data_IF_953517481987
#
_entry.id   IF_953517481987
#
_cell.length_a   1.000
_cell.length_b   1.000
_cell.length_c   1.000
_cell.angle_alpha   90.00
_cell.angle_beta   90.00
_cell.angle_gamma   90.00
#
_symmetry.space_group_name_H-M   'P 1'
#
loop_
_entity.id
_entity.type
_entity.pdbx_description
1 polymer ?
#
# COMPACT_ATOMS: atom_id res chain seq x y z
N UNK A 1 -12.49 8.84 12.95
CA UNK A 1 -14.04 9.70 13.43
C UNK A 1 -14.78 8.12 13.33
N UNK A 2 -16.54 8.69 13.20
CA UNK A 2 -17.00 8.02 12.34
C UNK A 2 -17.28 8.72 11.10
N UNK A 3 -17.12 8.08 9.93
CA UNK A 3 -16.78 8.75 8.75
C UNK A 3 -18.07 9.40 8.65
N UNK A 4 -18.04 10.52 7.88
CA UNK A 4 -19.41 11.40 7.93
C UNK A 4 -20.01 10.51 7.32
N UNK A 5 -20.20 9.68 6.17
CA UNK A 5 -20.85 8.61 5.89
C UNK A 5 -22.02 8.08 6.22
N UNK A 6 -20.96 7.62 7.54
CA UNK A 6 -22.13 6.91 8.15
C UNK A 6 -22.94 7.62 9.27
N UNK A 7 -22.63 9.05 9.58
CA UNK A 7 -24.21 10.26 10.15
C UNK A 7 -24.78 10.20 9.05
N UNK A 8 -24.90 10.12 7.70
CA UNK A 8 -25.86 10.56 6.88
C UNK A 8 -26.57 10.10 6.37
N UNK A 9 -25.96 8.64 6.47
CA UNK A 9 -26.87 7.43 5.87
C UNK A 9 -27.69 6.77 7.45
N UNK A 10 -28.07 7.50 8.20
CA UNK A 10 -29.15 6.83 9.52
C UNK A 10 -30.40 6.35 9.20
N UNK A 11 -30.38 5.30 7.89
CA UNK A 11 -32.01 4.78 7.60
C UNK A 11 -32.06 4.11 6.56
N UNK A 12 -31.03 3.67 5.77
CA UNK A 12 -30.89 2.96 4.58
C UNK A 12 -30.97 1.50 4.92
N UNK A 13 -31.83 0.34 4.25
CA UNK A 13 -31.62 -1.57 4.60
C UNK A 13 -30.18 -1.95 4.25
N UNK A 14 -28.92 -0.98 3.54
CA UNK A 14 -27.77 -1.42 3.31
C UNK A 14 -27.19 -1.05 4.30
N UNK A 15 -26.50 -2.74 4.34
CA UNK A 15 -25.10 -3.46 4.95
C UNK A 15 -24.03 -2.61 4.57
N UNK A 16 -23.35 -1.60 4.94
CA UNK A 16 -22.42 -0.72 4.77
C UNK A 16 -21.73 -1.47 5.67
N UNK A 17 -20.15 -1.91 4.64
CA UNK A 17 -18.79 -2.35 5.36
C UNK A 17 -17.44 -1.68 5.17
N UNK A 18 -17.00 -0.73 6.00
CA UNK A 18 -16.05 0.00 5.42
C UNK A 18 -14.87 -0.65 5.71
N UNK A 19 -13.93 -0.78 4.48
CA UNK A 19 -12.67 -1.55 4.13
C UNK A 19 -12.01 -0.28 4.45
N UNK A 20 -11.14 -0.26 5.64
CA UNK A 20 -9.88 0.21 6.56
C UNK A 20 -8.56 0.04 5.37
N UNK A 21 -8.22 1.31 5.03
CA UNK A 21 -7.52 1.67 3.96
C UNK A 21 -5.97 1.61 4.94
N UNK A 22 -5.01 0.33 4.63
CA UNK A 22 -3.74 -0.38 5.21
C UNK A 22 -2.98 -0.75 3.77
N UNK A 23 -2.12 -0.13 3.59
CA UNK A 23 -1.15 -0.52 2.79
C UNK A 23 -0.26 -1.51 3.67
N UNK A 24 0.25 -2.56 3.33
CA UNK A 24 1.24 -3.06 1.56
C UNK A 24 0.97 -4.26 1.52
N UNK A 25 0.62 -4.24 -0.08
CA UNK A 25 0.45 -5.32 -1.21
C UNK A 25 -0.08 -6.91 -1.03
N UNK A 26 -0.27 -6.92 0.42
CA UNK A 26 -0.92 -8.21 0.81
C UNK A 26 -1.78 -8.02 1.70
N UNK A 27 -1.73 -6.49 1.89
CA UNK A 27 -3.54 -5.93 2.86
C UNK A 27 -4.72 -5.69 2.56
N UNK A 28 -4.59 -5.11 1.36
CA UNK A 28 -5.80 -4.66 0.80
C UNK A 28 -6.52 -5.90 0.33
N UNK A 29 -5.84 -6.55 -0.57
CA UNK A 29 -6.58 -8.32 -1.04
C UNK A 29 -6.43 -8.76 -0.27
N UNK A 30 -5.62 -9.19 0.33
CA UNK A 30 -6.18 -9.93 1.98
C UNK A 30 -7.29 -9.67 2.61
N UNK A 31 -7.67 -8.10 3.32
CA UNK A 31 -8.83 -7.85 3.83
C UNK A 31 -9.87 -8.21 3.28
N UNK A 32 -9.51 -7.48 1.33
CA UNK A 32 -10.98 -7.48 0.77
C UNK A 32 -11.28 -9.45 0.38
N UNK A 33 -10.43 -9.89 1.15
CA UNK A 33 -10.74 -11.82 0.37
C UNK A 33 -11.41 -11.98 1.49
N UNK A 34 -10.83 -11.48 3.11
CA UNK A 34 -11.50 -12.10 3.90
C UNK A 34 -12.88 -11.66 4.18
N UNK A 35 -13.35 -9.90 3.76
CA UNK A 35 -14.76 -8.95 4.10
C UNK A 35 -15.22 -10.12 3.06
N UNK A 36 -14.92 -9.98 1.85
CA UNK A 36 -16.20 -10.85 1.22
C UNK A 36 -16.13 -12.44 1.53
N UNK A 37 -15.63 -13.28 1.82
CA UNK A 37 -15.37 -14.17 2.42
C UNK A 37 -16.31 -14.15 3.89
N UNK A 38 -16.76 -13.34 4.29
CA UNK A 38 -17.43 -13.20 5.61
C UNK A 38 -18.81 -13.07 4.92
N UNK A 39 -19.12 -11.82 4.08
CA UNK A 39 -20.20 -11.18 3.44
C UNK A 39 -20.86 -12.48 2.50
N UNK A 40 -20.20 -13.69 2.22
CA UNK A 40 -20.32 -14.53 1.63
C UNK A 40 -20.90 -15.51 3.09
N UNK A 41 -21.13 -15.72 4.14
CA UNK A 41 -21.81 -16.27 4.92
C UNK A 41 -23.07 -15.71 5.07
N UNK A 42 -23.62 -14.89 5.09
CA UNK A 42 -25.32 -13.97 4.59
C UNK A 42 -25.18 -13.66 3.37
N UNK A 43 -25.02 -14.12 2.26
CA UNK A 43 -25.17 -14.52 0.62
C UNK A 43 -27.06 -14.01 0.51
N UNK A 44 -27.45 -14.84 1.50
CA UNK A 44 -29.15 -14.37 1.33
C UNK A 44 -29.69 -13.37 1.44
N UNK A 45 -28.89 -12.68 2.14
CA UNK A 45 -29.02 -10.85 2.21
C UNK A 45 -28.98 -9.90 1.76
N UNK A 46 -28.68 -10.36 0.22
CA UNK A 46 -27.94 -9.39 -0.95
C UNK A 46 -27.79 -10.05 -2.14
N UNK A 47 -28.00 -8.79 -2.91
CA UNK A 47 -27.86 -9.27 -4.63
C UNK A 47 -26.32 -8.80 -5.01
N UNK A 48 -25.82 -7.72 -4.53
CA UNK A 48 -24.71 -7.37 -5.34
C UNK A 48 -24.21 -7.08 -4.35
N UNK A 49 -22.83 -6.45 -4.47
CA UNK A 49 -21.56 -6.11 -3.65
C UNK A 49 -21.03 -5.00 -4.51
N UNK A 50 -21.22 -3.72 -3.77
CA UNK A 50 -20.38 -2.28 -4.48
C UNK A 50 -19.33 -2.04 -3.54
N UNK A 51 -18.07 -2.13 -4.20
CA UNK A 51 -16.61 -2.14 -3.84
C UNK A 51 -16.54 -0.65 -3.69
N UNK A 52 -16.40 0.61 -3.17
CA UNK A 52 -15.92 1.86 -3.32
C UNK A 52 -14.59 1.89 -3.04
N UNK A 53 -14.04 2.38 -4.05
CA UNK A 53 -11.95 2.80 -3.64
C UNK A 53 -12.00 4.12 -3.46
N UNK A 54 -11.28 4.45 -2.76
CA UNK A 54 -10.74 5.56 -2.67
C UNK A 54 -10.45 6.88 -4.04
N UNK A 55 -10.39 7.79 -3.99
CA UNK A 55 -10.57 8.29 -5.49
C UNK A 55 -8.76 8.37 -5.88
N UNK A 56 -8.14 7.59 -5.32
CA UNK A 56 -6.42 7.66 -5.84
C UNK A 56 -6.20 5.90 -6.06
N UNK A 57 -7.21 5.64 -5.62
CA UNK A 57 -6.70 3.64 -5.84
C UNK A 57 -6.99 3.61 -7.14
N UNK A 58 -5.78 2.81 -7.48
CA UNK A 58 -6.07 1.53 -8.42
C UNK A 58 -6.80 1.01 -8.77
N UNK A 59 -7.95 0.43 -9.63
CA UNK A 59 -8.92 -0.48 -9.41
C UNK A 59 -8.07 -1.71 -9.70
N UNK A 60 -7.22 -1.93 -10.58
CA UNK A 60 -6.85 -3.46 -10.80
C UNK A 60 -6.28 -4.23 -9.83
N UNK A 61 -5.72 -4.02 -8.30
CA UNK A 61 -5.81 -4.50 -7.88
C UNK A 61 -6.75 -5.44 -7.42
N UNK A 62 -8.02 -4.63 -7.06
CA UNK A 62 -9.31 -5.13 -6.41
C UNK A 62 -9.73 -6.16 -7.32
N UNK A 63 -9.36 -5.51 -8.80
CA UNK A 63 -10.58 -6.30 -9.98
C UNK A 63 -9.97 -7.65 -9.64
N UNK A 64 -8.43 -8.13 -9.57
CA UNK A 64 -7.42 -9.07 -9.71
C UNK A 64 -8.15 -10.09 -8.89
N UNK A 65 -8.31 -9.40 -7.55
CA UNK A 65 -9.20 -10.10 -6.46
C UNK A 65 -10.29 -11.52 -6.56
N UNK A 66 -10.95 -11.17 -7.69
CA UNK A 66 -12.04 -11.90 -8.65
C UNK A 66 -11.64 -12.68 -9.19
N UNK A 67 -10.40 -12.33 -10.10
CA UNK A 67 -9.96 -13.86 -11.26
C UNK A 67 -8.09 -14.33 -10.56
N UNK A 68 -7.83 -14.19 -9.32
CA UNK A 68 -6.52 -14.85 -8.77
C UNK A 68 -7.13 -15.52 -7.59
N UNK A 69 -8.16 -15.42 -7.10
CA UNK A 69 -8.08 -15.92 -6.07
C UNK A 69 -9.44 -16.98 -5.97
N UNK A 70 -9.11 -18.60 -6.37
CA UNK A 70 -9.79 -19.22 -5.90
C UNK A 70 -11.14 -19.19 -5.57
N UNK A 71 -11.32 -19.21 -4.47
CA UNK A 71 -12.38 -19.47 -3.67
C UNK A 71 -13.29 -18.23 -3.59
N UNK A 72 -12.88 -17.06 -4.46
CA UNK A 72 -13.62 -15.60 -4.62
C UNK A 72 -14.19 -16.18 -5.94
N UNK A 73 -13.57 -16.34 -6.78
CA UNK A 73 -13.76 -16.76 -8.42
C UNK A 73 -14.79 -17.76 -8.40
N UNK A 74 -15.47 -18.66 -7.41
CA UNK A 74 -16.63 -19.81 -7.24
C UNK A 74 -17.75 -18.85 -6.39
N UNK A 75 -17.51 -18.24 -6.12
CA UNK A 75 -18.56 -17.47 -5.40
C UNK A 75 -19.22 -16.04 -5.96
N UNK A 76 -18.40 -15.26 -6.33
CA UNK A 76 -18.64 -14.24 -6.59
C UNK A 76 -17.81 -13.86 -8.04
N UNK A 77 -18.18 -12.66 -9.03
CA UNK A 77 -17.80 -12.02 -10.65
C UNK A 77 -17.68 -10.78 -10.45
N UNK A 78 -16.81 -10.28 -10.81
CA UNK A 78 -16.88 -8.98 -11.18
C UNK A 78 -17.69 -8.08 -12.40
N UNK A 79 -18.89 -7.61 -12.15
CA UNK A 79 -19.86 -6.67 -12.93
C UNK A 79 -19.34 -6.39 -13.82
N UNK A 80 -18.70 -5.28 -13.10
CA UNK A 80 -18.47 -4.01 -13.51
C UNK A 80 -17.26 -3.05 -13.17
N UNK A 81 -16.52 -2.11 -13.37
CA UNK A 81 -15.96 -0.94 -13.38
C UNK A 81 -16.46 0.35 -13.41
N UNK A 82 -16.84 1.02 -12.43
CA UNK A 82 -17.73 2.16 -12.63
C UNK A 82 -16.61 3.74 -12.02
N UNK A 83 -16.43 4.73 -13.37
CA UNK A 83 -15.50 5.30 -12.54
C UNK A 83 -16.82 6.48 -12.83
N UNK A 84 -16.47 7.50 -11.70
CA UNK A 84 -17.62 8.50 -11.73
C UNK A 84 -16.14 10.27 -11.69
N UNK A 85 -16.53 10.79 -12.99
CA UNK A 85 -15.79 11.98 -13.36
C UNK A 85 -16.62 12.98 -13.17
N UNK A 86 -16.05 14.14 -12.30
CA UNK A 86 -15.81 15.64 -12.11
C UNK A 86 -15.83 16.00 -13.06
N UNK A 87 -17.07 16.47 -14.28
CA UNK A 87 -16.58 17.02 -15.10
C UNK A 87 -16.17 18.78 -15.30
N UNK A 88 -16.35 18.97 -14.14
CA UNK A 88 -15.64 20.70 -13.85
C UNK A 88 -14.49 20.43 -13.81
N UNK A 89 -13.76 19.79 -12.82
CA UNK A 89 -12.48 19.75 -12.14
C UNK A 89 -11.45 18.60 -12.83
N UNK A 90 -11.98 17.73 -13.98
CA UNK A 90 -11.64 16.45 -14.33
C UNK A 90 -10.10 17.23 -15.68
N UNK A 91 -10.21 18.05 -15.91
CA UNK A 91 -9.25 19.01 -17.01
C UNK A 91 -7.87 19.23 -16.08
N UNK A 92 -7.86 18.97 -14.91
CA UNK A 92 -6.45 19.26 -13.94
C UNK A 92 -6.05 17.94 -13.37
N UNK A 93 -6.70 16.71 -13.67
CA UNK A 93 -6.16 15.77 -13.22
C UNK A 93 -5.42 14.79 -14.50
N UNK A 94 -6.05 14.82 -15.83
CA UNK A 94 -5.94 14.00 -17.14
C UNK A 94 -4.88 13.78 -17.17
N UNK A 95 -4.06 15.15 -17.57
CA UNK A 95 -2.87 15.05 -17.89
C UNK A 95 -1.42 15.20 -17.08
N UNK A 96 -1.87 15.00 -15.61
CA UNK A 96 -0.84 14.89 -14.86
C UNK A 96 -1.22 13.70 -13.56
N UNK A 97 -1.91 13.25 -13.58
CA UNK A 97 -2.28 11.84 -12.93
C UNK A 97 -2.71 10.53 -13.96
N UNK A 98 -1.52 9.64 -13.42
CA UNK A 98 -1.33 8.18 -14.10
C UNK A 98 -3.12 7.77 -13.67
N UNK A 99 -3.08 7.34 -12.56
CA UNK A 99 -4.28 7.06 -11.88
C UNK A 99 -5.52 7.32 -12.56
N UNK A 100 -6.06 8.71 -12.26
CA UNK A 100 -7.21 9.24 -13.20
C UNK A 100 -7.18 8.56 -14.68
N UNK A 101 -6.34 8.45 -15.46
CA UNK A 101 -6.03 8.06 -16.96
C UNK A 101 -6.07 6.41 -16.58
N UNK A 102 -5.58 5.99 -15.83
CA UNK A 102 -6.07 4.35 -15.64
C UNK A 102 -7.34 3.96 -15.09
N UNK A 103 -7.87 4.59 -14.20
CA UNK A 103 -9.65 4.40 -13.43
C UNK A 103 -10.12 4.55 -14.70
N UNK A 104 -9.98 5.82 -15.77
CA UNK A 104 -10.96 5.86 -17.05
C UNK A 104 -10.79 4.68 -18.21
N UNK A 105 -9.46 4.21 -18.47
CA UNK A 105 -9.36 2.86 -19.57
C UNK A 105 -10.04 1.61 -18.74
N UNK A 106 -9.68 1.77 -17.81
CA UNK A 106 -10.68 0.31 -16.96
C UNK A 106 -11.85 0.32 -16.89
N UNK A 107 -12.64 1.47 -16.79
CA UNK A 107 -14.06 1.62 -16.54
C UNK A 107 -15.27 0.44 -17.80
N UNK A 108 -15.64 0.18 -17.08
CA UNK A 108 -17.38 -0.56 -18.08
C UNK A 108 -17.97 0.64 -18.40
N UNK A 109 -18.11 1.51 -17.10
CA UNK A 109 -19.08 2.59 -17.22
C UNK A 109 -18.65 3.86 -16.45
N UNK A 110 -18.22 4.55 -17.15
CA UNK A 110 -17.94 6.50 -17.36
C UNK A 110 -18.95 7.09 -16.88
N UNK A 111 -19.34 7.86 -15.56
CA UNK A 111 -20.37 8.74 -15.04
C UNK A 111 -19.80 10.17 -15.00
N UNK A 112 -20.09 10.75 -16.24
CA UNK A 112 -19.39 12.07 -16.33
C UNK A 112 -20.83 13.09 -15.30
N UNK A 113 -20.32 13.42 -14.02
CA UNK A 113 -21.06 13.83 -13.23
C UNK A 113 -20.72 15.68 -13.17
N UNK A 114 -21.65 16.55 -12.37
CA UNK A 114 -22.15 17.45 -12.12
C UNK A 114 -21.58 18.33 -13.12
N UNK A 115 -22.80 17.87 -14.57
CA UNK A 115 -22.87 18.20 -15.96
C UNK A 115 -23.52 19.51 -15.55
N UNK A 116 -24.16 20.01 -14.90
CA UNK A 116 -24.48 21.19 -14.57
C UNK A 116 -23.93 22.61 -14.11
N UNK A 117 -22.57 22.69 -13.91
CA UNK A 117 -21.75 23.08 -13.79
C UNK A 117 -20.78 23.49 -14.59
N UNK A 118 -20.96 23.34 -15.85
CA UNK A 118 -20.24 23.10 -16.96
C UNK A 118 -20.73 23.52 -18.44
N UNK A 119 -20.30 24.09 -19.34
CA UNK A 119 -21.06 24.37 -20.69
C UNK A 119 -21.23 22.44 -21.67
N UNK A 120 -22.15 23.26 -22.10
CA UNK A 120 -22.58 22.14 -23.28
C UNK A 120 -21.75 21.31 -24.31
N UNK A 121 -20.57 22.59 -24.78
CA UNK A 121 -19.60 22.34 -25.29
C UNK A 121 -18.63 21.85 -24.33
N UNK A 122 -18.27 22.18 -23.39
CA UNK A 122 -17.35 21.87 -22.47
C UNK A 122 -17.27 20.37 -22.25
N UNK A 123 -18.64 19.70 -21.83
CA UNK A 123 -19.23 18.12 -21.80
C UNK A 123 -18.88 17.17 -23.29
N UNK A 124 -19.46 18.08 -23.97
CA UNK A 124 -19.19 17.18 -25.53
C UNK A 124 -17.66 17.20 -25.65
N UNK A 125 -16.82 17.77 -25.27
CA UNK A 125 -15.34 17.71 -25.57
C UNK A 125 -14.89 16.74 -24.63
N UNK A 126 -14.93 16.64 -22.81
CA UNK A 126 -14.88 15.95 -22.18
C UNK A 126 -15.04 14.39 -22.85
N UNK A 127 -16.53 14.59 -23.03
CA UNK A 127 -16.85 12.72 -23.43
C UNK A 127 -15.98 12.55 -24.94
N UNK A 128 -15.36 13.50 -25.63
CA UNK A 128 -14.25 12.67 -26.98
C UNK A 128 -13.14 13.05 -26.34
N UNK A 129 -12.59 13.40 -24.88
CA UNK A 129 -11.37 13.33 -24.25
C UNK A 129 -11.46 11.99 -23.90
N UNK A 130 -12.69 11.51 -23.36
CA UNK A 130 -12.73 9.46 -22.52
C UNK A 130 -12.67 8.97 -23.42
N UNK A 131 -13.79 9.54 -24.71
CA UNK A 131 -13.77 8.42 -25.80
C UNK A 131 -12.86 8.20 -26.30
N UNK A 132 -11.83 8.89 -26.15
CA UNK A 132 -10.22 8.77 -27.03
C UNK A 132 -9.44 7.72 -26.13
N UNK A 133 -9.78 7.91 -24.79
CA UNK A 133 -8.93 7.22 -23.92
C UNK A 133 -9.95 5.93 -23.81
N UNK A 134 -11.13 5.53 -23.69
CA UNK A 134 -11.51 4.28 -23.29
C UNK A 134 -12.38 4.33 -24.47
N UNK A 135 -12.79 3.62 -25.51
CA UNK A 135 -14.06 3.37 -26.60
C UNK A 135 -14.61 2.52 -26.49
N UNK A 136 -14.83 1.64 -24.97
CA UNK A 136 -15.50 0.65 -25.45
C UNK A 136 -16.12 0.66 -23.73
N UNK A 137 -15.84 1.90 -23.20
CA UNK A 137 -17.59 2.43 -22.07
C UNK A 137 -18.30 2.70 -22.54
N UNK A 138 -19.03 2.04 -21.30
CA UNK A 138 -20.67 3.32 -22.05
C UNK A 138 -20.62 4.37 -20.78
N UNK A 139 -20.85 6.18 -21.30
CA UNK A 139 -21.40 6.90 -20.92
C UNK A 139 -22.07 7.78 -20.49
N UNK A 140 -22.36 7.97 -19.09
CA UNK A 140 -23.65 8.62 -18.77
C UNK A 140 -23.21 10.21 -18.34
N UNK A 141 -24.45 10.82 -18.44
CA UNK A 141 -24.31 12.13 -18.30
C UNK A 141 -25.19 12.19 -16.68
N UNK A 142 -24.69 13.00 -15.94
CA UNK A 142 -25.59 13.32 -14.72
C UNK A 142 -24.97 14.36 -14.03
N UNK A 143 -25.91 14.58 -12.87
CA UNK A 143 -26.25 15.40 -11.90
C UNK A 143 -26.23 14.70 -10.70
N UNK A 144 -25.33 15.16 -9.51
CA UNK A 144 -25.33 14.93 -8.22
C UNK A 144 -25.32 13.23 -8.74
N UNK A 145 -24.43 12.70 -9.28
CA UNK A 145 -24.60 11.33 -9.82
C UNK A 145 -25.83 10.13 -9.50
N UNK A 146 -26.96 10.84 -10.01
CA UNK A 146 -28.06 10.46 -10.20
C UNK A 146 -28.12 9.85 -11.76
N UNK A 147 -28.05 8.82 -11.22
CA UNK A 147 -27.97 8.02 -12.68
C UNK A 147 -29.01 6.58 -11.98
N UNK A 148 -29.35 5.54 -13.04
CA UNK A 148 -30.74 4.40 -13.15
C UNK A 148 -29.25 3.29 -12.26
N UNK A 149 -29.67 2.49 -11.46
CA UNK A 149 -28.61 1.35 -10.76
C UNK A 149 -29.09 0.62 -11.88
N UNK A 150 -29.15 0.29 -13.16
CA UNK A 150 -29.35 -0.70 -13.79
C UNK A 150 -28.73 -0.36 -14.94
N UNK A 151 -27.99 0.94 -15.32
CA UNK A 151 -26.77 1.40 -16.07
C UNK A 151 -25.51 1.15 -15.27
N UNK A 152 -25.29 0.95 -13.92
CA UNK A 152 -23.81 0.63 -13.49
C UNK A 152 -24.17 -0.71 -12.62
N UNK A 153 -25.04 -1.24 -12.67
CA UNK A 153 -25.14 -2.78 -12.12
C UNK A 153 -25.87 -4.06 -13.32
N UNK A 154 -25.75 -4.77 -12.80
CA UNK A 154 -25.72 -5.78 -13.97
C UNK A 154 -25.09 -5.34 -15.39
N UNK A 155 -24.44 -4.72 -15.55
CA UNK A 155 -23.55 -4.23 -16.88
C UNK A 155 -23.04 -5.59 -17.39
N UNK A 156 -22.19 -6.68 -17.14
CA UNK A 156 -21.79 -7.99 -17.74
C UNK A 156 -20.56 -7.28 -18.10
N UNK A 157 -20.41 -6.15 -17.93
CA UNK A 157 -19.31 -5.46 -18.84
C UNK A 157 -18.22 -5.75 -18.77
N UNK A 158 -17.40 -6.01 -17.53
CA UNK A 158 -16.24 -6.83 -17.41
C UNK A 158 -15.49 -7.91 -18.02
N UNK A 159 -14.71 -7.43 -18.60
CA UNK A 159 -14.14 -8.26 -19.67
C UNK A 159 -12.43 -8.38 -19.12
N UNK A 160 -11.62 -9.63 -19.00
CA UNK A 160 -10.38 -9.80 -18.57
C UNK A 160 -9.60 -9.58 -20.15
N UNK A 161 -9.92 -9.77 -20.98
CA UNK A 161 -9.08 -9.98 -22.28
C UNK A 161 -8.82 -8.40 -22.38
N UNK A 162 -10.15 -7.24 -22.17
CA UNK A 162 -10.09 -6.10 -22.44
C UNK A 162 -9.15 -5.50 -20.99
N UNK A 163 -9.02 -5.89 -20.33
CA UNK A 163 -8.06 -5.48 -19.08
C UNK A 163 -6.79 -5.90 -19.70
N UNK A 164 -6.48 -6.78 -19.85
CA UNK A 164 -5.31 -7.55 -20.75
C UNK A 164 -4.76 -6.29 -22.44
N UNK A 165 -5.65 -6.08 -22.47
CA UNK A 165 -5.54 -5.01 -23.78
C UNK A 165 -4.73 -3.59 -23.15
N UNK A 166 -5.45 -3.15 -22.37
CA UNK A 166 -5.39 -1.82 -21.65
C UNK A 166 -3.92 -2.07 -21.31
N UNK A 167 -3.80 -3.01 -20.31
CA UNK A 167 -2.27 -3.00 -19.45
C UNK A 167 -1.90 -5.01 -19.30
N UNK A 168 -1.33 -4.95 -20.61
CA UNK A 168 -1.21 -6.51 -20.54
C UNK A 168 -0.51 -7.31 -19.01
N UNK A 169 0.31 -6.68 -18.19
CA UNK A 169 0.39 -7.05 -16.55
C UNK A 169 -0.40 -6.76 -15.92
N UNK A 170 -1.54 -6.46 -16.07
CA UNK A 170 -3.02 -6.40 -15.51
C UNK A 170 -2.99 -7.66 -14.49
N UNK A 171 -2.58 -8.88 -14.72
CA UNK A 171 -2.10 -10.53 -13.68
C UNK A 171 -1.80 -10.41 -12.85
N UNK A 172 0.03 -9.71 -13.19
CA UNK A 172 0.64 -9.24 -12.59
C UNK A 172 0.45 -8.51 -10.84
N UNK A 173 1.23 -9.45 -9.72
CA UNK A 173 0.81 -8.83 -8.76
C UNK A 173 1.67 -7.29 -8.65
N UNK A 174 1.46 -6.37 -7.93
CA UNK A 174 2.16 -5.45 -7.46
C UNK A 174 2.97 -5.24 -6.26
N UNK A 175 4.21 -4.62 -6.05
CA UNK A 175 5.24 -4.85 -5.37
C UNK A 175 5.51 -3.15 -4.88
N UNK A 176 6.18 -3.22 -3.24
CA UNK A 176 6.44 -2.27 -3.05
C UNK A 176 7.76 -1.48 -3.12
N UNK A 177 8.23 -2.32 -4.67
CA UNK A 177 9.22 -2.11 -5.35
C UNK A 177 9.38 -2.39 -6.81
N UNK A 178 10.42 -1.85 -7.76
CA UNK A 178 10.34 -1.88 -8.98
C UNK A 178 11.33 -2.53 -9.68
N UNK A 179 12.27 -3.17 -9.00
CA UNK A 179 13.58 -3.95 -9.35
C UNK A 179 14.21 -4.72 -8.22
N UNK A 180 14.77 -5.70 -8.78
CA UNK A 180 15.38 -6.37 -7.92
C UNK A 180 16.56 -6.59 -8.75
N UNK A 181 17.88 -7.32 -8.31
CA UNK A 181 19.13 -7.45 -8.81
C UNK A 181 19.62 -9.14 -7.70
N UNK A 182 19.74 -9.93 -8.53
CA UNK A 182 20.67 -10.78 -7.58
C UNK A 182 22.19 -10.57 -7.92
N UNK A 183 22.95 -10.83 -6.97
CA UNK A 183 24.43 -10.81 -6.91
C UNK A 183 25.05 -11.64 -6.14
N UNK A 184 26.29 -12.54 -6.72
CA UNK A 184 27.05 -13.53 -6.08
C UNK A 184 28.53 -12.36 -5.79
N UNK A 185 28.36 -12.18 -4.20
CA UNK A 185 29.44 -11.15 -3.67
C UNK A 185 30.70 -11.86 -2.93
N UNK A 186 31.44 -11.70 -2.80
CA UNK A 186 32.64 -11.91 -2.31
C UNK A 186 32.93 -11.32 -0.66
N UNK A 187 33.90 -11.51 0.70
CA UNK A 187 33.57 -10.99 1.41
C UNK A 187 34.38 -9.30 1.10
N UNK A 188 34.10 -8.18 1.83
CA UNK A 188 34.76 -7.21 1.57
C UNK A 188 33.69 -5.76 1.20
N UNK A 189 34.01 -4.70 0.82
CA UNK A 189 33.26 -3.44 1.07
C UNK A 189 33.16 -3.07 -0.41
N UNK A 190 31.75 -3.02 -0.74
CA UNK A 190 31.20 -2.35 -2.10
C UNK A 190 30.53 -1.22 -1.87
N UNK A 191 30.42 -0.47 -3.21
CA UNK A 191 29.67 0.90 -2.82
C UNK A 191 28.45 0.73 -3.57
N UNK A 192 27.24 1.10 -2.93
CA UNK A 192 26.16 1.19 -3.83
C UNK A 192 25.97 2.78 -4.10
N UNK A 193 26.20 3.07 -5.20
CA UNK A 193 26.23 4.43 -5.86
C UNK A 193 24.91 4.95 -6.32
N UNK A 194 24.41 5.92 -6.52
CA UNK A 194 23.32 6.63 -7.08
C UNK A 194 23.91 8.08 -7.34
N UNK A 195 23.18 8.50 -8.51
CA UNK A 195 23.13 10.28 -8.82
C UNK A 195 21.86 10.72 -8.72
N UNK A 196 21.69 11.82 -8.96
CA UNK A 196 20.15 12.75 -8.56
C UNK A 196 19.32 11.94 -9.74
N UNK A 197 18.02 11.69 -9.29
CA UNK A 197 16.75 11.28 -9.54
C UNK A 197 15.49 11.86 -9.92
N UNK A 198 14.11 11.18 -9.76
CA UNK A 198 13.13 12.05 -9.74
C UNK A 198 12.82 12.48 -8.24
N UNK A 199 13.02 10.95 -7.62
CA UNK A 199 13.26 11.57 -6.00
C UNK A 199 13.97 11.82 -5.08
N UNK A 200 13.59 12.15 -4.14
CA UNK A 200 15.36 12.64 -3.46
C UNK A 200 15.55 11.92 -2.04
N UNK A 201 14.65 10.40 -2.59
CA UNK A 201 15.18 9.54 -1.25
C UNK A 201 14.62 8.19 -2.20
N UNK A 202 15.16 7.14 -1.90
CA UNK A 202 14.58 6.02 -2.16
C UNK A 202 15.12 4.68 -1.48
N UNK A 203 14.22 4.06 -1.02
CA UNK A 203 14.23 2.72 -0.02
C UNK A 203 14.44 1.25 -0.88
N UNK A 204 15.92 0.80 0.21
CA UNK A 204 16.38 -0.22 -0.55
C UNK A 204 16.16 -1.28 0.13
N UNK A 205 16.55 -2.30 0.00
CA UNK A 205 16.59 -3.74 0.84
C UNK A 205 17.54 -4.71 0.28
N UNK A 206 18.82 -5.33 0.75
CA UNK A 206 19.55 -5.97 0.80
C UNK A 206 19.10 -7.37 1.71
N UNK A 207 19.07 -8.44 1.01
CA UNK A 207 19.40 -9.94 1.71
C UNK A 207 19.62 -10.90 1.02
N UNK A 208 20.21 -12.12 1.86
CA UNK A 208 20.77 -13.38 1.62
C UNK A 208 20.28 -13.97 0.79
N UNK A 209 20.49 -14.29 -0.93
CA UNK A 209 19.74 -15.42 -1.20
C UNK A 209 20.24 -16.56 -0.52
N UNK A 210 19.26 -18.01 -0.97
CA UNK A 210 19.88 -18.93 -0.90
C UNK A 210 20.73 -19.60 -1.84
N UNK A 211 21.79 -20.73 -1.95
CA UNK A 211 22.84 -20.81 -2.94
C UNK A 211 22.03 -21.10 -3.89
N UNK A 212 20.95 -22.20 -4.31
CA UNK A 212 20.15 -22.20 -5.50
C UNK A 212 18.61 -21.12 -5.20
N UNK A 213 18.71 -20.24 -5.03
CA UNK A 213 17.45 -19.66 -4.65
C UNK A 213 17.88 -18.53 -5.71
N UNK A 214 16.45 -18.05 -6.12
CA UNK A 214 16.25 -16.90 -7.39
C UNK A 214 15.87 -15.74 -6.75
N UNK A 215 15.51 -14.63 -7.59
CA UNK A 215 14.68 -13.57 -6.92
C UNK A 215 13.61 -13.92 -6.41
N UNK A 216 12.54 -14.59 -7.40
CA UNK A 216 11.60 -15.24 -6.58
C UNK A 216 11.18 -15.67 -5.00
N UNK A 217 12.36 -16.38 -4.50
CA UNK A 217 12.77 -17.05 -3.49
C UNK A 217 12.37 -16.40 -2.38
N UNK A 218 12.41 -14.94 -2.42
CA UNK A 218 12.44 -13.77 -1.71
C UNK A 218 11.34 -12.82 -1.64
N UNK A 219 10.95 -12.66 -2.81
CA UNK A 219 9.85 -11.87 -2.97
C UNK A 219 9.05 -11.32 -1.75
N UNK A 220 8.32 -12.48 -1.46
CA UNK A 220 7.25 -12.67 -0.28
C UNK A 220 8.24 -11.81 1.13
N UNK A 221 9.16 -12.65 1.56
CA UNK A 221 9.93 -12.04 2.61
C UNK A 221 10.13 -10.24 2.09
N UNK A 222 10.91 -10.06 1.35
CA UNK A 222 11.21 -8.70 0.58
C UNK A 222 10.38 -7.62 1.00
N UNK A 223 9.12 -8.09 0.10
CA UNK A 223 7.54 -7.43 0.40
C UNK A 223 7.41 -6.79 2.00
N UNK A 224 7.39 -7.99 2.88
CA UNK A 224 7.09 -7.99 3.95
C UNK A 224 7.95 -6.68 4.74
N UNK A 225 9.73 -7.04 3.82
CA UNK A 225 10.93 -5.75 4.78
C UNK A 225 10.37 -4.65 4.24
N UNK A 226 10.28 -4.21 3.20
CA UNK A 226 9.74 -2.30 2.83
C UNK A 226 8.31 -2.34 3.53
N UNK A 227 7.44 -2.97 3.94
CA UNK A 227 6.55 -2.70 5.08
C UNK A 227 6.72 -2.15 6.56
N UNK A 228 8.28 -2.66 6.32
CA UNK A 228 9.23 -2.23 7.77
C UNK A 228 9.43 -1.09 8.61
N UNK A 229 9.66 0.02 9.18
CA UNK A 229 10.34 1.37 8.95
C UNK A 229 11.61 1.05 8.84
N UNK A 230 11.78 2.13 7.41
CA UNK A 230 12.79 2.31 7.52
C UNK A 230 13.76 2.73 8.57
N UNK A 231 15.10 2.63 8.25
CA UNK A 231 16.27 3.02 8.76
C UNK A 231 16.74 3.81 7.93
N UNK A 232 17.69 5.10 8.65
CA UNK A 232 18.10 6.42 7.57
C UNK A 232 19.41 6.07 7.83
N UNK A 233 20.11 5.47 7.06
CA UNK A 233 21.76 5.59 7.28
C UNK A 233 22.23 7.24 7.18
N UNK A 234 23.01 7.13 8.71
CA UNK A 234 23.66 8.63 8.52
C UNK A 234 24.39 8.50 7.41
N UNK A 235 24.55 9.68 6.81
CA UNK A 235 25.97 9.94 5.24
C UNK A 235 26.51 9.25 5.45
N UNK A 236 26.80 7.92 4.37
CA UNK A 236 28.47 7.19 4.49
C UNK A 236 28.29 6.19 5.05
N UNK A 237 26.90 5.94 6.19
CA UNK A 237 26.96 4.52 6.73
C UNK A 237 26.16 3.05 5.85
N UNK A 238 26.68 2.25 6.30
CA UNK A 238 26.48 0.99 5.71
C UNK A 238 25.03 0.80 5.03
N UNK A 239 24.52 0.00 3.98
CA UNK A 239 23.39 -0.61 4.12
C UNK A 239 22.99 -1.40 5.08
N UNK A 240 22.04 -1.77 5.63
CA UNK A 240 21.88 -2.71 6.79
C UNK A 240 21.57 -4.20 5.96
N UNK A 241 21.76 -5.49 6.16
CA UNK A 241 20.96 -6.22 5.56
C UNK A 241 19.48 -7.01 6.10
N UNK A 242 18.61 -7.01 5.59
CA UNK A 242 17.01 -7.72 5.60
C UNK A 242 16.87 -6.89 6.50
N UNK A 243 16.93 -5.74 6.28
CA UNK A 243 16.10 -3.91 6.84
C UNK A 243 16.08 -3.31 5.49
N UNK A 244 14.64 -2.45 5.43
CA UNK A 244 14.71 -1.31 4.73
C UNK A 244 15.67 -0.25 5.03
N UNK A 245 16.26 0.41 4.34
CA UNK A 245 17.08 1.27 4.35
C UNK A 245 16.51 2.46 3.58
N UNK A 246 15.93 3.99 3.69
CA UNK A 246 15.84 5.07 3.51
C UNK A 246 17.45 5.61 3.27
N UNK A 247 17.95 5.76 1.51
CA UNK A 247 18.48 6.81 0.71
C UNK A 247 18.89 8.16 0.96
N UNK A 248 19.23 8.98 1.45
CA UNK A 248 18.79 10.65 1.09
C UNK A 248 19.74 11.02 -0.06
N UNK A 249 18.94 10.90 -1.28
CA UNK A 249 19.59 11.39 -2.59
C UNK A 249 19.43 12.86 -2.86
N UNK A 250 19.47 13.70 -2.17
CA UNK A 250 19.43 14.90 -2.06
C UNK A 250 20.54 15.86 -2.63
N UNK A 251 21.60 14.55 -2.56
CA UNK A 251 23.43 15.28 -3.01
C UNK A 251 22.96 14.81 -4.59
N UNK A 252 24.15 15.38 -5.93
CA UNK A 252 24.39 14.92 -7.10
C UNK A 252 24.60 13.76 -6.98
N UNK A 253 24.83 13.11 -6.06
CA UNK A 253 25.97 12.04 -6.40
C UNK A 253 26.06 11.16 -4.52
N UNK A 254 25.48 10.30 -4.54
CA UNK A 254 25.49 9.84 -3.48
C UNK A 254 26.23 8.23 -3.21
N UNK A 255 26.72 8.04 -1.89
CA UNK A 255 27.21 6.97 -2.09
C UNK A 255 27.19 5.72 -0.60
N UNK A 256 27.09 4.82 -0.91
CA UNK A 256 26.17 4.10 0.46
C UNK A 256 27.23 3.00 0.59
N UNK A 257 27.95 2.70 1.22
CA UNK A 257 28.78 1.49 1.12
C UNK A 257 27.87 0.13 1.40
N UNK A 258 28.72 -1.14 1.35
CA UNK A 258 27.93 -2.62 1.45
C UNK A 258 28.74 -3.36 2.32
N UNK A 259 28.74 -3.89 3.57
CA UNK A 259 29.64 -4.41 3.69
C UNK A 259 29.30 -6.33 3.63
N UNK A 260 29.57 -7.22 3.17
CA UNK A 260 29.54 -8.24 2.53
C UNK A 260 30.84 -9.10 3.49
N UNK A 261 30.32 -9.75 4.54
CA UNK A 261 30.67 -10.77 5.85
C UNK A 261 30.96 -12.04 5.17
N UNK A 262 30.27 -12.87 4.18
CA UNK A 262 30.48 -14.09 3.93
C UNK A 262 30.27 -13.90 2.73
N UNK A 263 31.15 -15.16 1.99
CA UNK A 263 30.86 -15.25 0.46
C UNK A 263 29.39 -15.75 0.46
N UNK A 264 28.91 -15.37 -0.58
CA UNK A 264 27.49 -15.89 -0.91
C UNK A 264 26.54 -15.21 -2.33
N UNK A 265 25.40 -15.74 -2.36
CA UNK A 265 24.30 -14.60 -3.36
C UNK A 265 23.59 -13.64 -2.35
N UNK A 266 23.22 -12.68 -2.93
CA UNK A 266 22.64 -11.58 -2.26
C UNK A 266 21.55 -10.94 -2.92
N UNK A 267 20.26 -10.76 -2.84
CA UNK A 267 19.48 -9.58 -3.79
C UNK A 267 18.80 -8.35 -2.69
N UNK A 268 19.43 -7.35 -3.71
CA UNK A 268 19.09 -5.80 -4.00
C UNK A 268 17.73 -5.69 -4.02
N UNK A 269 16.75 -4.83 -3.54
CA UNK A 269 15.84 -4.76 -4.30
C UNK A 269 15.64 -2.88 -4.04
N UNK A 270 15.20 -1.86 -5.00
CA UNK A 270 15.22 -0.80 -4.91
C UNK A 270 13.73 -0.56 -5.23
N UNK A 271 13.00 0.45 -4.04
CA UNK A 271 11.49 1.24 -4.74
C UNK A 271 11.37 1.72 -6.05
N UNK A 272 12.45 2.48 -6.32
CA UNK A 272 12.26 2.91 -7.79
C UNK A 272 13.88 1.85 -8.97
N UNK A 273 13.22 2.35 -9.92
CA UNK A 273 14.15 1.78 -11.08
C UNK A 273 15.72 1.60 -11.26
N UNK A 274 16.55 1.36 -10.63
CA UNK A 274 18.31 1.84 -10.86
C UNK A 274 18.92 3.06 -12.08
N UNK A 275 17.95 2.55 -13.23
CA UNK A 275 18.35 3.51 -14.36
C UNK A 275 17.94 4.65 -13.97
N UNK A 276 16.93 5.32 -13.04
CA UNK A 276 16.39 6.51 -12.93
C UNK A 276 17.38 7.14 -12.27
N UNK A 277 18.20 6.80 -11.71
CA UNK A 277 19.16 7.33 -10.78
C UNK A 277 20.38 6.30 -10.72
N UNK A 278 20.74 6.12 -12.21
CA UNK A 278 22.68 5.73 -12.78
C UNK A 278 22.95 4.80 -11.81
N UNK A 279 22.28 4.21 -10.99
CA UNK A 279 21.94 3.23 -9.69
C UNK A 279 23.22 2.45 -10.34
N UNK A 280 24.47 2.22 -9.42
CA UNK A 280 25.70 0.99 -9.80
C UNK A 280 26.16 0.45 -8.49
N UNK A 281 26.36 -0.77 -8.34
CA UNK A 281 27.20 -1.76 -7.09
C UNK A 281 28.46 -1.64 -7.40
N UNK A 282 29.12 -1.12 -6.87
CA UNK A 282 30.75 -1.24 -7.21
C UNK A 282 31.82 -1.90 -5.95
N UNK A 283 32.54 -2.60 -6.79
CA UNK A 283 33.72 -2.84 -5.72
C UNK A 283 34.91 -2.29 -6.24
N UNK A 284 35.94 -1.42 -5.42
CA UNK A 284 37.44 -1.00 -5.58
C UNK A 284 37.19 0.03 -6.84
N UNK A 285 36.08 0.49 -7.14
CA UNK A 285 35.63 1.37 -8.56
C UNK A 285 35.62 0.59 -9.51
N UNK A 286 35.23 -0.83 -9.77
CA UNK A 286 35.09 -1.21 -10.80
C UNK A 286 33.15 -1.64 -10.35
N UNK A 287 32.40 -1.68 -11.55
CA UNK A 287 30.97 -2.22 -11.92
C UNK A 287 30.42 -3.29 -11.60
N UNK A 288 29.79 -4.22 -10.48
CA UNK A 288 29.34 -5.45 -10.58
C UNK A 288 27.92 -5.21 -11.42
N UNK A 289 28.15 -6.30 -12.11
CA UNK A 289 26.24 -6.34 -12.39
C UNK A 289 25.88 -7.35 -11.89
N UNK A 290 24.36 -7.60 -11.70
CA UNK A 290 24.15 -8.86 -11.31
C UNK A 290 23.56 -9.64 -12.31
N UNK A 291 23.61 -10.84 -11.47
CA UNK A 291 23.77 -12.31 -12.16
C UNK A 291 22.17 -12.55 -13.07
N UNK A 292 21.43 -11.85 -12.05
CA UNK A 292 19.51 -11.99 -12.62
C UNK A 292 19.23 -10.62 -12.24
N UNK A 293 18.36 -9.89 -13.04
CA UNK A 293 17.51 -9.05 -12.57
C UNK A 293 16.19 -8.80 -13.25
N UNK A 294 14.86 -8.50 -12.50
CA UNK A 294 13.67 -8.22 -12.87
C UNK A 294 13.40 -6.87 -12.27
N UNK A 295 11.90 -6.84 -13.20
CA UNK A 295 11.26 -5.32 -12.82
C UNK A 295 10.38 -5.85 -12.66
N UNK A 296 9.66 -5.17 -11.52
CA UNK A 296 8.14 -5.71 -10.99
C UNK A 296 7.16 -4.39 -11.42
N UNK A 297 6.16 -4.61 -10.99
CA UNK A 297 5.02 -3.90 -11.39
C UNK A 297 5.02 -2.83 -10.03
N UNK A 298 5.10 -2.03 -10.00
CA UNK A 298 5.45 -0.90 -8.68
C UNK A 298 3.57 -0.84 -8.03
N UNK A 299 3.37 -0.88 -6.82
CA UNK A 299 2.57 -0.42 -5.86
C UNK A 299 1.89 1.40 -6.49
N UNK A 300 1.33 2.33 -7.21
CA UNK A 300 0.71 3.28 -7.36
C UNK A 300 0.81 4.05 -6.49
N UNK A 301 0.74 3.87 -5.32
CA UNK A 301 0.63 4.96 -4.22
C UNK A 301 1.37 5.58 -3.78
N UNK A 302 1.51 6.80 -4.82
CA UNK A 302 2.32 7.78 -3.98
C UNK A 302 1.76 9.26 -3.36
N UNK A 303 1.50 8.77 -2.24
CA UNK A 303 1.05 9.72 -1.08
C UNK A 303 2.40 9.96 -0.21
N UNK A 304 3.20 11.34 -0.73
CA UNK A 304 4.52 11.56 0.19
C UNK A 304 3.83 12.09 1.82
N UNK A 305 3.19 11.94 1.68
CA UNK A 305 2.16 12.40 3.26
C UNK A 305 2.02 11.67 4.35
N UNK A 306 2.37 10.32 3.89
CA UNK A 306 1.80 9.06 4.64
C UNK A 306 3.39 8.50 5.36
N UNK A 307 3.49 8.61 6.43
CA UNK A 307 4.58 8.29 7.48
C UNK A 307 4.76 6.86 8.43
N UNK A 308 5.89 6.73 8.95
CA UNK A 308 5.43 5.53 9.94
C UNK A 308 6.61 5.95 10.72
N UNK A 309 6.09 5.62 12.36
CA UNK A 309 6.62 5.83 13.46
C UNK A 309 6.46 4.49 14.70
N UNK A 310 7.58 4.12 14.37
CA UNK A 310 8.02 2.64 15.17
C UNK A 310 9.09 3.00 17.04
N UNK A 311 8.39 2.34 17.87
CA UNK A 311 8.60 2.55 18.93
C UNK A 311 8.89 1.15 19.70
N UNK A 312 10.22 1.30 19.89
CA UNK A 312 10.32 -0.19 20.66
C UNK A 312 11.12 0.37 22.12
N UNK A 313 10.53 -0.32 23.05
CA UNK A 313 11.18 0.25 24.53
C UNK A 313 10.73 -0.97 25.08
N UNK A 314 11.59 -1.60 26.04
CA UNK A 314 11.88 -2.02 27.22
C UNK A 314 11.15 -2.40 28.44
N UNK A 315 10.97 -3.57 29.15
CA UNK A 315 10.14 -3.31 30.53
C UNK A 315 8.89 -3.68 30.26
N UNK A 316 7.75 -3.68 31.47
CA UNK A 316 6.15 -3.81 31.10
C UNK A 316 5.59 -2.52 31.49
N UNK A 317 4.61 -2.36 30.84
CA UNK A 317 3.53 -1.41 30.79
C UNK A 317 2.67 -1.85 32.20
N UNK A 318 1.79 -0.62 31.80
CA UNK A 318 0.57 -0.83 33.22
C UNK A 318 -0.29 -0.58 31.77
N UNK A 319 -1.52 -1.79 31.37
CA UNK A 319 -2.57 -1.79 30.38
C UNK A 319 -3.33 -0.96 30.70
N UNK A 320 -3.75 -0.30 31.46
CA UNK A 320 -4.87 0.68 32.54
C UNK A 320 -4.27 2.30 31.68
N UNK A 321 -3.22 1.88 31.69
CA UNK A 321 -2.39 3.51 31.41
C UNK A 321 -2.18 3.74 30.02
N UNK A 322 -1.44 2.75 29.29
CA UNK A 322 -1.66 2.37 28.02
C UNK A 322 -3.06 2.27 27.16
N UNK A 323 -4.22 2.07 27.46
CA UNK A 323 -5.64 1.72 27.38
C UNK A 323 -6.32 3.40 27.41
N UNK A 324 -5.46 4.12 28.51
CA UNK A 324 -5.93 5.76 28.49
C UNK A 324 -5.44 6.27 27.73
N UNK A 325 -4.31 5.99 27.34
CA UNK A 325 -2.98 6.95 26.39
C UNK A 325 -3.43 6.88 25.24
N UNK A 326 -3.81 5.42 25.08
CA UNK A 326 -4.00 4.77 23.20
C UNK A 326 -5.45 5.42 23.05
N UNK A 327 -6.56 5.51 23.79
CA UNK A 327 -7.61 5.89 23.57
C UNK A 327 -8.00 7.75 23.11
N UNK A 328 -6.91 8.36 24.11
CA UNK A 328 -6.51 9.96 24.29
C UNK A 328 -6.01 10.19 22.32
N UNK A 329 -5.24 9.27 22.19
CA UNK A 329 -4.12 9.87 20.92
C UNK A 329 -5.40 9.33 19.93
N UNK A 330 -5.89 8.03 20.22
CA UNK A 330 -6.88 7.87 18.98
C UNK A 330 -8.21 9.33 18.81
N UNK A 331 -8.37 9.29 19.73
CA UNK A 331 -9.44 10.41 19.71
C UNK A 331 -8.81 11.72 19.67
N UNK A 332 -7.74 12.09 19.43
CA UNK A 332 -6.98 13.01 18.75
C UNK A 332 -6.58 13.37 17.08
N UNK A 333 -5.89 12.59 16.95
CA UNK A 333 -5.10 12.18 15.80
C UNK A 333 -5.24 10.67 15.09
N UNK A 334 -6.84 9.70 15.64
CA UNK A 334 -7.42 9.19 14.70
C UNK A 334 -7.52 9.11 13.20
N UNK A 335 -8.07 10.17 13.23
CA UNK A 335 -8.10 10.89 11.81
C UNK A 335 -6.79 10.42 10.92
N UNK A 336 -5.99 10.86 11.29
CA UNK A 336 -4.37 10.72 10.94
C UNK A 336 -3.96 9.85 10.92
N UNK A 337 -3.88 8.50 11.75
CA UNK A 337 -3.07 7.49 11.78
C UNK A 337 -4.41 6.62 11.46
N UNK A 338 -3.59 5.96 10.58
CA UNK A 338 -4.03 4.95 9.20
C UNK A 338 -4.28 3.52 9.71
N UNK A 339 -2.85 3.38 10.70
CA UNK A 339 -2.49 1.83 10.85
C UNK A 339 -2.10 1.59 12.40
N UNK A 340 -2.42 0.93 13.36
CA UNK A 340 -1.23 0.67 14.16
C UNK A 340 -0.91 -1.18 14.57
N UNK A 341 0.11 -1.53 15.13
CA UNK A 341 0.29 -2.43 15.27
C UNK A 341 1.17 -2.68 16.58
N UNK A 342 0.41 -3.73 17.49
CA UNK A 342 1.81 -4.03 18.37
C UNK A 342 1.80 -5.06 19.38
N UNK A 343 3.10 -5.48 19.81
CA UNK A 343 3.32 -6.49 20.75
C UNK A 343 3.83 -5.57 22.25
N UNK A 344 2.99 -5.95 22.86
CA UNK A 344 3.07 -5.43 24.07
C UNK A 344 3.58 -6.40 25.96
N UNK A 345 4.38 -6.17 26.43
CA UNK A 345 4.54 -6.74 27.67
C UNK A 345 3.77 -6.30 28.81
N UNK A 346 2.51 -6.79 28.84
CA UNK A 346 1.70 -6.15 29.90
C UNK A 346 2.40 -6.96 31.28
N UNK A 347 2.00 -5.89 32.43
CA UNK A 347 2.77 -6.05 33.76
C UNK A 347 1.91 -7.42 34.46
N UNK A 348 2.08 -8.60 34.38
CA UNK A 348 1.63 -9.37 35.77
C UNK A 348 1.50 -10.85 34.79
N UNK A 349 1.41 -10.40 33.18
CA UNK A 349 0.68 -11.02 32.27
C UNK A 349 2.37 -11.88 31.38
N UNK A 350 2.12 -13.50 31.14
CA UNK A 350 2.93 -14.27 31.31
C UNK A 350 3.03 -14.18 29.54
N UNK A 351 2.04 -13.69 28.88
CA UNK A 351 2.07 -14.12 27.30
C UNK A 351 2.40 -12.60 26.87
N UNK A 352 2.57 -12.43 25.80
CA UNK A 352 2.22 -11.36 24.71
C UNK A 352 0.60 -10.76 24.60
N UNK A 353 0.61 -9.50 24.44
CA UNK A 353 -0.33 -8.97 24.03
C UNK A 353 0.33 -8.43 22.90
N UNK A 354 -0.77 -8.64 21.45
CA UNK A 354 -0.70 -8.05 20.32
C UNK A 354 -1.89 -7.77 20.01
N UNK A 355 -1.78 -6.26 19.23
CA UNK A 355 -2.89 -5.94 18.85
C UNK A 355 -2.65 -5.18 17.53
N UNK A 356 -3.83 -4.99 16.98
CA UNK A 356 -3.92 -4.29 15.64
C UNK A 356 -5.17 -3.45 15.98
N UNK A 357 -4.78 -2.13 15.21
CA UNK A 357 -6.06 -0.92 14.60
C UNK A 357 -5.80 -0.25 13.62
N UNK A 358 -7.28 0.52 13.35
CA UNK A 358 -6.71 0.48 11.61
C UNK A 358 -8.10 2.23 12.12
N UNK A 359 -7.83 3.50 11.86
CA UNK A 359 -7.85 4.45 12.25
C UNK A 359 -8.60 4.35 14.38
N UNK A 360 -9.57 4.48 14.28
CA UNK A 360 -10.08 4.41 15.89
C UNK A 360 -10.27 3.55 16.33
N UNK A 361 -10.46 1.77 15.23
CA UNK A 361 -10.80 0.76 15.74
C UNK A 361 -9.60 0.20 16.30
N UNK A 362 -9.66 -0.45 17.60
CA UNK A 362 -8.66 -1.07 18.22
C UNK A 362 -9.05 -2.84 18.76
N UNK A 363 -8.14 -3.71 18.31
CA UNK A 363 -8.48 -5.24 18.29
C UNK A 363 -6.92 -5.45 19.25
N UNK A 364 -7.47 -6.35 20.42
CA UNK A 364 -6.29 -7.09 20.62
C UNK A 364 -7.04 -7.95 21.89
N UNK A 365 -5.56 -9.13 21.29
CA UNK A 365 -5.89 -10.66 21.57
C UNK A 365 -3.78 -11.19 22.71
N UNK A 366 -4.64 -12.14 23.59
CA UNK A 366 -2.77 -12.75 24.41
C UNK A 366 -2.99 -13.54 23.37
N UNK A 367 -1.47 -13.60 22.62
CA UNK A 367 -0.87 -14.46 21.98
C UNK A 367 0.32 -15.30 22.79
N UNK A 368 1.15 -15.86 22.22
CA UNK A 368 1.69 -16.65 22.92
C UNK A 368 2.63 -16.63 23.90
N UNK A 369 3.08 -17.09 25.16
CA UNK A 369 4.16 -16.85 26.00
C UNK A 369 5.48 -16.16 25.79
N UNK A 370 6.07 -15.31 26.72
CA UNK A 370 7.24 -14.64 26.41
C UNK A 370 8.37 -15.82 25.99
N UNK A 371 8.37 -16.68 27.27
CA UNK A 371 9.17 -17.75 27.31
C UNK A 371 10.99 -17.77 27.80
N UNK A 372 11.80 -17.70 27.15
CA UNK A 372 13.28 -16.95 27.63
C UNK A 372 13.26 -15.79 26.78
N UNK A 373 12.26 -15.60 25.57
CA UNK A 373 12.68 -14.38 24.92
C UNK A 373 12.44 -13.01 25.95
N UNK A 374 13.53 -12.06 25.59
CA UNK A 374 13.16 -10.51 26.78
C UNK A 374 12.12 -10.16 26.38
N UNK A 375 11.31 -9.55 27.57
CA UNK A 375 10.33 -8.58 27.40
C UNK A 375 10.57 -7.14 27.18
N UNK A 376 9.87 -6.88 26.04
CA UNK A 376 9.74 -5.95 25.14
C UNK A 376 8.65 -5.43 24.85
N UNK A 377 8.73 -3.81 24.25
CA UNK A 377 7.58 -3.75 23.73
C UNK A 377 7.64 -3.10 22.25
N UNK A 378 7.06 -3.56 21.24
CA UNK A 378 7.23 -3.15 19.57
C UNK A 378 5.77 -2.79 19.57
N UNK A 379 5.99 -1.48 18.65
CA UNK A 379 4.65 -1.01 18.44
C UNK A 379 4.71 -0.05 16.68
N UNK A 380 4.21 -0.38 15.99
CA UNK A 380 4.19 0.37 14.45
C UNK A 380 2.99 1.76 14.59
N UNK A 381 3.36 2.42 14.26
CA UNK A 381 1.81 3.71 13.80
C UNK A 381 2.30 3.96 12.58
N UNK A 382 1.52 4.11 11.13
CA UNK A 382 1.21 4.22 9.97
C UNK A 382 0.00 5.76 9.58
N UNK A 383 0.43 6.33 8.92
CA UNK A 383 -0.21 7.92 9.09
C UNK A 383 -0.01 9.06 8.60
N UNK A 384 -0.75 10.20 8.82
CA UNK A 384 0.02 11.33 8.15
C UNK A 384 0.27 12.21 9.39
N UNK A 385 0.95 12.98 8.89
CA UNK A 385 1.87 13.87 9.87
C UNK A 385 2.16 13.70 11.54
N UNK A 386 2.49 12.29 11.88
CA UNK A 386 2.68 11.57 12.87
C UNK A 386 3.74 12.60 13.81
N UNK A 387 3.68 12.59 14.95
CA UNK A 387 4.87 13.34 15.64
C UNK A 387 5.43 12.16 16.60
N UNK A 388 6.69 11.30 15.57
CA UNK A 388 7.78 10.21 16.76
C UNK A 388 7.93 10.77 18.19
N UNK A 389 8.34 11.97 18.45
CA UNK A 389 8.92 12.50 20.23
C UNK A 389 7.74 12.19 20.86
N UNK A 390 6.49 12.55 20.34
CA UNK A 390 4.87 12.51 21.16
C UNK A 390 4.34 11.32 21.54
N UNK A 391 4.73 10.62 20.59
CA UNK A 391 3.86 9.34 20.49
C UNK A 391 5.04 8.15 21.34
N UNK A 392 6.37 9.05 21.38
CA UNK A 392 7.44 7.75 21.93
C UNK A 392 7.23 8.06 23.26
N UNK A 393 7.01 9.35 23.77
CA UNK A 393 6.93 10.11 25.36
C UNK A 393 5.66 9.28 25.89
N UNK A 394 4.35 9.79 25.11
CA UNK A 394 3.13 8.96 25.83
C UNK A 394 3.00 7.54 25.63
N UNK A 395 4.10 6.22 25.08
CA UNK A 395 3.78 5.43 25.48
C UNK A 395 5.11 5.41 26.43
N UNK A 396 6.25 5.51 26.59
CA UNK A 396 7.06 5.55 27.37
C UNK A 396 6.78 6.10 28.94
N UNK A 397 5.57 6.41 28.59
CA UNK A 397 5.08 6.95 30.45
C UNK A 397 4.31 5.93 30.67
N UNK A 398 3.58 4.75 30.20
CA UNK A 398 2.83 3.94 30.50
C UNK A 398 3.75 2.83 30.89
N UNK A 399 5.11 2.74 31.13
CA UNK A 399 6.11 1.84 31.39
C UNK A 399 5.88 1.92 32.93
N UNK A 400 6.22 0.45 33.52
CA UNK A 400 6.01 0.46 35.06
C UNK A 400 7.39 -0.61 35.61
#
# INVERSE_FOLDING_TARGET
EVGIDNALVIGAEEEIFEMNNGCICCTVRGDLIRILGNLMKRRDRFDAIIVETTGLADPGPVAQTFFMDDEIKRQLSLDAIVTLIDARHVWNHLDDSEEAREQIAFADVLVLNKIDLVSPEEIDRLEARVRGMNAAAQIHRARNADVALDAILNVGGFDLSRALSVDPRFMEPEYPFEWGGSFTLEPGTYEFLLDEGPDRSMVVVLVPLPPDGTLETVIEPVTLLFSNPEQIPLFNEPICFAEPCLLDLTKARSRFPVTVTKKGRYALFTEHRPEEFNASLLKNGHEIHPDEEQVFKPDHEHDDEVTSVGITLDGDLDGKRFNAWLGRLLSTHGADIFRMKGILSLRGQANRFVFQGVHMLFDGRPDRPWGKEPRSNRLIFIGRNLDRSELTEGFRACLV
#
